data_IF_225132713339
#
_entry.id   IF_225132713339
#
_cell.length_a   1.000
_cell.length_b   1.000
_cell.length_c   1.000
_cell.angle_alpha   90.00
_cell.angle_beta   90.00
_cell.angle_gamma   90.00
#
_symmetry.space_group_name_H-M   'P 1'
#
loop_
_entity.id
_entity.type
_entity.pdbx_description
1 polymer ?
#
# COMPACT_ATOMS: atom_id res chain seq x y z
N UNK A 1 -6.21 -49.40 36.68
CA UNK A 1 -6.49 -48.43 35.86
C UNK A 1 -5.45 -47.69 35.64
N UNK A 2 -4.59 -47.97 34.23
CA UNK A 2 -3.24 -46.47 33.76
C UNK A 2 -3.97 -45.43 33.28
N UNK A 3 -3.88 -44.16 33.84
CA UNK A 3 -3.76 -43.53 33.63
C UNK A 3 -2.74 -42.84 32.31
N UNK A 4 -3.88 -42.86 31.18
CA UNK A 4 -3.22 -42.46 29.84
C UNK A 4 -3.10 -40.88 30.25
N UNK A 5 -2.00 -40.06 29.80
CA UNK A 5 -1.29 -39.25 30.06
C UNK A 5 -0.61 -38.49 28.58
N UNK A 6 -1.60 -37.65 27.84
CA UNK A 6 -1.28 -37.24 26.84
C UNK A 6 -0.62 -35.59 26.94
N UNK A 7 0.39 -35.57 26.35
CA UNK A 7 1.01 -33.94 26.04
C UNK A 7 1.27 -33.81 24.50
N UNK A 8 0.62 -32.32 24.67
CA UNK A 8 0.70 -31.99 23.56
C UNK A 8 2.02 -30.63 23.32
N UNK A 9 2.35 -31.27 22.33
CA UNK A 9 3.64 -30.66 21.90
C UNK A 9 3.38 -29.05 21.52
N UNK A 10 4.65 -27.79 21.55
CA UNK A 10 4.34 -27.42 20.86
C UNK A 10 4.17 -26.99 19.32
N UNK A 11 3.36 -25.86 19.08
CA UNK A 11 3.12 -25.46 17.73
C UNK A 11 3.95 -25.29 16.40
N UNK A 12 4.55 -26.81 15.84
CA UNK A 12 5.91 -26.57 14.89
C UNK A 12 5.42 -25.66 13.68
N UNK A 13 4.36 -24.87 13.28
CA UNK A 13 4.25 -24.62 12.29
C UNK A 13 3.07 -24.95 10.72
N UNK A 14 3.25 -24.44 9.38
CA UNK A 14 2.01 -24.82 8.67
C UNK A 14 3.06 -25.72 7.51
N UNK A 15 2.38 -27.02 7.07
CA UNK A 15 2.91 -27.86 6.22
C UNK A 15 2.80 -27.45 5.07
N UNK A 16 3.44 -27.15 4.51
CA UNK A 16 3.88 -26.62 2.60
C UNK A 16 3.95 -27.94 1.71
N UNK A 17 4.23 -29.30 2.44
CA UNK A 17 3.87 -30.11 1.44
C UNK A 17 3.58 -30.46 0.49
N UNK A 18 3.50 -30.61 -0.78
CA UNK A 18 2.37 -30.80 -1.69
C UNK A 18 1.14 -32.29 -1.98
N UNK A 19 1.98 -32.80 -1.06
CA UNK A 19 0.84 -34.27 -0.38
C UNK A 19 0.81 -34.31 0.82
N UNK A 20 0.15 -35.36 1.47
CA UNK A 20 -0.24 -35.29 3.08
C UNK A 20 0.41 -36.66 3.28
N UNK A 21 0.96 -37.57 2.38
CA UNK A 21 1.55 -38.57 2.93
C UNK A 21 3.31 -38.60 3.73
N UNK A 22 3.33 -37.36 3.81
CA UNK A 22 4.96 -36.96 4.30
C UNK A 22 3.86 -35.85 5.81
N UNK A 23 2.93 -35.57 5.98
CA UNK A 23 2.52 -34.92 7.06
C UNK A 23 2.96 -35.62 8.39
N UNK A 24 3.37 -34.85 9.35
CA UNK A 24 3.81 -35.33 10.46
C UNK A 24 2.16 -34.86 11.42
N UNK A 25 2.29 -35.91 12.24
CA UNK A 25 0.95 -35.68 12.89
C UNK A 25 0.64 -34.90 13.91
N UNK A 26 2.06 -33.91 13.94
CA UNK A 26 1.89 -32.55 14.77
C UNK A 26 1.19 -31.07 13.83
N UNK A 27 0.71 -31.50 12.42
CA UNK A 27 0.87 -30.85 11.48
C UNK A 27 -0.58 -30.66 11.22
N UNK A 28 -1.34 -29.67 11.01
CA UNK A 28 -2.82 -29.65 10.74
C UNK A 28 -2.48 -29.61 9.14
N UNK A 29 -3.81 -30.59 7.92
CA UNK A 29 -3.36 -29.71 6.81
C UNK A 29 -4.13 -28.81 6.22
N UNK A 30 -5.45 -28.32 6.96
CA UNK A 30 -5.98 -27.39 6.90
C UNK A 30 -5.41 -25.72 7.97
N UNK A 31 -4.61 -25.75 7.83
CA UNK A 31 -3.82 -23.74 8.16
C UNK A 31 -4.29 -23.40 6.34
N UNK A 32 -5.78 -22.85 6.40
CA UNK A 32 -6.23 -22.24 5.45
C UNK A 32 -6.10 -20.71 5.79
N UNK A 33 -6.07 -19.61 4.90
CA UNK A 33 -6.18 -18.49 5.13
C UNK A 33 -7.73 -18.21 5.24
N UNK A 34 -8.37 -17.48 5.93
CA UNK A 34 -9.89 -17.50 6.20
C UNK A 34 -10.08 -15.83 5.39
N UNK A 35 -11.22 -15.97 4.91
CA UNK A 35 -11.93 -14.56 4.77
C UNK A 35 -12.81 -14.38 5.72
N UNK A 36 -13.47 -13.28 5.46
CA UNK A 36 -14.30 -12.60 6.57
C UNK A 36 -15.51 -11.92 6.00
N UNK A 37 -15.03 -11.66 4.72
CA UNK A 37 -16.08 -10.60 3.60
C UNK A 37 -17.27 -11.10 4.22
N UNK A 38 -17.67 -9.89 4.30
CA UNK A 38 -19.77 -9.83 4.62
C UNK A 38 -20.16 -10.49 6.31
N UNK A 39 -18.66 -10.83 6.52
CA UNK A 39 -19.25 -11.05 8.12
C UNK A 39 -19.56 -12.60 8.04
N UNK A 40 -19.11 -13.10 6.66
CA UNK A 40 -19.22 -15.24 6.84
C UNK A 40 -17.66 -15.54 7.07
N UNK A 41 -17.22 -16.57 7.92
CA UNK A 41 -16.07 -17.04 7.92
C UNK A 41 -16.17 -18.03 7.22
N UNK A 42 -14.66 -17.92 5.89
CA UNK A 42 -14.69 -19.02 5.19
C UNK A 42 -13.44 -19.51 4.80
N UNK A 43 -12.88 -20.25 3.81
CA UNK A 43 -11.63 -20.55 3.36
C UNK A 43 -11.48 -19.25 2.10
N UNK A 44 -10.15 -18.68 2.92
CA UNK A 44 -9.99 -17.35 1.56
C UNK A 44 -9.41 -18.22 0.23
N UNK A 45 -10.21 -17.77 -0.40
CA UNK A 45 -10.16 -17.88 -2.14
C UNK A 45 -8.64 -17.73 -2.25
N UNK A 46 -7.53 -18.40 -3.19
CA UNK A 46 -6.57 -18.28 -3.56
C UNK A 46 -6.63 -17.00 -4.52
N UNK A 47 -5.31 -16.46 -3.49
CA UNK A 47 -4.85 -14.93 -4.15
C UNK A 47 -4.18 -15.91 -5.43
N UNK A 48 -4.62 -15.04 -6.95
CA UNK A 48 -3.80 -14.99 -7.76
C UNK A 48 -3.19 -13.60 -7.94
N UNK A 49 -1.97 -14.17 -8.39
CA UNK A 49 -0.71 -12.32 -8.98
C UNK A 49 -1.60 -11.48 -9.61
N UNK A 50 -1.99 -10.54 -8.95
CA UNK A 50 -2.69 -9.50 -10.02
C UNK A 50 -1.74 -8.64 -10.88
N UNK A 51 -0.40 -8.77 -10.93
CA UNK A 51 0.57 -8.12 -11.88
C UNK A 51 1.78 -9.10 -12.16
N UNK A 52 2.01 -9.08 -13.45
CA UNK A 52 3.13 -10.51 -13.75
C UNK A 52 4.37 -9.68 -13.76
N UNK A 53 4.48 -8.65 -13.93
CA UNK A 53 5.71 -7.49 -13.73
C UNK A 53 6.19 -7.41 -12.37
N UNK A 54 7.03 -7.72 -11.81
CA UNK A 54 7.54 -7.70 -10.65
C UNK A 54 8.15 -6.07 -10.65
N UNK A 55 7.81 -5.39 -9.33
CA UNK A 55 8.49 -3.53 -9.45
C UNK A 55 9.97 -3.75 -9.41
N UNK A 56 10.44 -2.87 -10.38
CA UNK A 56 11.74 -2.69 -10.36
C UNK A 56 12.27 -2.89 -9.16
N UNK A 57 13.93 -3.29 -9.51
CA UNK A 57 14.79 -2.88 -7.89
C UNK A 57 14.87 -4.12 -7.03
N UNK A 58 15.37 -4.09 -5.82
CA UNK A 58 15.61 -4.97 -4.69
C UNK A 58 14.97 -4.28 -3.68
N UNK A 59 15.04 -2.85 -3.39
CA UNK A 59 14.43 -2.18 -2.49
C UNK A 59 13.14 -2.71 -2.44
N UNK A 60 12.86 -2.87 -0.93
CA UNK A 60 11.61 -3.09 -0.03
C UNK A 60 10.77 -1.80 -0.88
N UNK A 61 9.14 -2.29 -1.34
CA UNK A 61 8.03 -1.68 -1.38
C UNK A 61 7.54 -0.90 -0.26
N UNK A 62 7.89 0.29 -0.15
CA UNK A 62 6.92 1.09 0.97
C UNK A 62 5.32 1.73 0.81
N UNK A 63 5.19 1.99 0.06
CA UNK A 63 3.58 2.32 -0.48
C UNK A 63 3.13 1.88 -1.52
N UNK A 64 1.94 1.61 -1.57
CA UNK A 64 1.19 1.03 -2.84
C UNK A 64 -0.23 1.77 -2.75
N UNK A 65 -0.38 2.40 -3.70
CA UNK A 65 -1.73 3.12 -3.66
C UNK A 65 -2.54 2.73 -5.17
N UNK A 66 -3.59 2.61 -5.24
CA UNK A 66 -4.78 3.12 -6.40
C UNK A 66 -5.24 4.36 -6.93
N UNK A 67 -4.75 4.78 -8.05
CA UNK A 67 -4.95 5.88 -9.01
C UNK A 67 -6.21 5.39 -9.60
N UNK A 68 -7.56 6.00 -9.37
CA UNK A 68 -8.46 5.54 -9.58
C UNK A 68 -9.43 6.90 -10.33
N UNK A 69 -9.65 6.87 -11.43
CA UNK A 69 -10.61 7.10 -12.37
C UNK A 69 -11.63 6.83 -12.79
N UNK A 70 -12.97 7.73 -13.46
CA UNK A 70 -14.09 7.00 -13.96
C UNK A 70 -13.75 6.36 -15.06
N UNK A 71 -12.68 5.20 -14.81
CA UNK A 71 -12.98 4.06 -16.11
C UNK A 71 -11.17 3.57 -15.94
N UNK A 72 -10.41 4.04 -15.55
CA UNK A 72 -9.12 3.06 -15.15
C UNK A 72 -8.90 2.94 -13.68
N UNK A 73 -8.24 1.63 -12.74
CA UNK A 73 -7.77 1.91 -12.00
C UNK A 73 -5.92 2.10 -12.23
N UNK A 74 -5.13 2.54 -12.11
CA UNK A 74 -3.66 2.49 -12.04
C UNK A 74 -3.12 2.09 -10.78
N UNK A 75 -2.46 0.74 -10.77
CA UNK A 75 -1.42 0.65 -9.67
C UNK A 75 -0.40 1.88 -9.56
N UNK A 76 -0.06 2.19 -8.27
CA UNK A 76 1.05 3.22 -8.22
C UNK A 76 1.94 2.56 -6.88
N UNK A 77 2.90 2.10 -6.70
CA UNK A 77 3.91 1.84 -5.80
C UNK A 77 5.42 2.53 -5.55
N UNK A 78 5.51 3.05 -4.31
CA UNK A 78 6.73 3.39 -4.41
C UNK A 78 7.83 2.46 -3.86
N UNK A 79 8.82 2.61 -4.18
CA UNK A 79 10.26 1.47 -3.96
C UNK A 79 11.38 2.48 -3.30
N UNK A 80 12.04 2.28 -2.27
CA UNK A 80 13.65 2.92 -2.57
C UNK A 80 13.24 4.50 -2.88
N UNK A 81 12.32 5.46 -2.52
CA UNK A 81 11.97 6.56 -3.49
C UNK A 81 11.81 6.79 -5.04
N UNK A 82 11.47 5.83 -5.44
CA UNK A 82 11.21 5.72 -6.36
C UNK A 82 9.64 5.82 -6.64
N UNK A 83 8.45 6.20 -7.45
CA UNK A 83 7.33 6.28 -7.71
C UNK A 83 7.14 5.20 -9.07
N UNK A 84 6.86 4.17 -8.89
CA UNK A 84 6.01 3.55 -10.19
C UNK A 84 5.27 3.44 -10.42
N UNK A 85 4.61 3.96 -11.75
CA UNK A 85 3.00 3.18 -12.35
C UNK A 85 2.90 2.43 -13.23
N UNK A 86 1.93 1.25 -12.98
CA UNK A 86 1.94 0.34 -13.56
C UNK A 86 1.06 0.63 -14.56
N UNK A 87 1.87 0.37 -15.87
CA UNK A 87 1.49 1.26 -17.31
C UNK A 87 1.43 0.26 -18.18
N UNK A 88 0.47 0.22 -19.60
CA UNK A 88 0.91 -1.29 -20.59
C UNK A 88 1.58 -2.41 -19.77
N UNK A 89 0.87 -2.67 -19.10
CA UNK A 89 1.71 -3.79 -18.39
C UNK A 89 2.62 -4.02 -17.68
N UNK A 90 3.38 -2.96 -17.96
CA UNK A 90 4.97 -2.23 -16.95
C UNK A 90 4.87 -1.59 -15.78
N UNK A 91 6.09 -1.91 -15.12
CA UNK A 91 6.31 -0.40 -13.94
C UNK A 91 7.26 0.11 -14.20
N UNK A 92 6.13 1.39 -14.77
CA UNK A 92 7.11 2.73 -15.23
C UNK A 92 7.39 3.57 -14.41
N UNK A 93 8.80 3.75 -13.94
CA UNK A 93 9.15 4.77 -12.98
C UNK A 93 8.78 6.33 -13.75
N UNK A 94 7.70 6.89 -12.56
CA UNK A 94 7.43 8.41 -13.01
C UNK A 94 7.94 9.41 -12.18
N UNK A 95 8.69 9.51 -11.15
CA UNK A 95 9.13 10.26 -10.07
C UNK A 95 9.99 9.60 -9.54
N UNK A 96 11.14 10.74 -9.16
CA UNK A 96 12.03 9.72 -7.92
C UNK A 96 12.28 10.91 -7.06
N UNK A 97 12.31 10.27 -5.55
CA UNK A 97 12.38 11.79 -4.79
C UNK A 97 14.14 11.58 -4.25
N UNK A 98 14.33 13.26 -4.39
CA UNK A 98 16.23 13.95 -4.06
C UNK A 98 16.48 13.49 -3.10
N UNK A 99 15.95 12.87 -2.25
CA UNK A 99 16.55 12.58 -0.96
C UNK A 99 15.88 11.55 -0.60
N UNK A 100 15.99 10.28 -0.19
CA UNK A 100 15.59 8.86 1.06
C UNK A 100 15.90 9.17 2.64
N UNK A 101 14.80 9.62 3.24
CA UNK A 101 14.78 8.44 4.84
C UNK A 101 14.95 7.59 5.46
N UNK A 102 15.56 6.75 5.88
CA UNK A 102 15.65 5.60 6.44
C UNK A 102 14.26 5.12 6.63
N UNK A 103 13.16 6.07 7.14
CA UNK A 103 11.98 5.01 7.26
C UNK A 103 10.69 6.80 6.64
N UNK A 104 10.35 6.91 5.46
CA UNK A 104 9.60 7.77 4.74
C UNK A 104 8.00 7.43 5.82
N UNK A 105 7.11 8.20 5.87
CA UNK A 105 5.79 8.16 5.81
C UNK A 105 4.78 8.50 4.49
N UNK A 106 4.39 7.12 4.14
CA UNK A 106 3.76 7.73 2.94
C UNK A 106 1.97 8.06 3.64
N UNK A 107 1.18 9.07 3.12
CA UNK A 107 -0.17 8.58 2.60
C UNK A 107 -0.47 9.65 1.57
N UNK A 108 -1.77 8.96 0.86
CA UNK A 108 -2.50 9.40 -0.14
C UNK A 108 -3.70 9.87 -0.10
N UNK A 109 -4.22 10.85 -0.73
CA UNK A 109 -6.03 10.87 -0.94
C UNK A 109 -5.86 10.88 -2.50
N UNK A 110 -7.21 10.59 -2.59
CA UNK A 110 -7.73 10.87 -3.75
C UNK A 110 -8.44 12.26 -3.90
N UNK A 111 -8.10 13.19 -5.39
CA UNK A 111 -8.78 14.23 -5.30
C UNK A 111 -9.04 14.76 -6.33
N UNK A 112 -10.43 15.28 -7.07
CA UNK A 112 -10.24 16.00 -8.01
C UNK A 112 -10.08 17.43 -8.33
N UNK A 113 -9.11 17.87 -9.29
CA UNK A 113 -8.81 19.42 -9.58
C UNK A 113 -9.26 19.83 -10.65
N UNK A 114 -10.40 20.64 -11.07
CA UNK A 114 -11.22 21.00 -11.90
C UNK A 114 -11.51 19.81 -12.53
N UNK A 115 -11.32 19.31 -13.77
CA UNK A 115 -12.29 17.95 -14.65
C UNK A 115 -11.01 16.75 -14.07
N UNK A 116 -9.72 16.77 -13.51
CA UNK A 116 -8.92 15.72 -13.71
C UNK A 116 -8.62 15.33 -12.03
N UNK A 117 -8.56 14.24 -11.97
CA UNK A 117 -8.47 13.02 -11.14
C UNK A 117 -7.13 12.72 -10.71
N UNK A 118 -6.81 13.20 -9.35
CA UNK A 118 -5.44 12.84 -8.83
C UNK A 118 -4.78 11.88 -7.72
N UNK A 119 -4.53 10.88 -7.55
CA UNK A 119 -4.18 10.39 -6.39
C UNK A 119 -2.63 11.76 -5.68
N UNK A 120 -2.89 12.17 -4.70
CA UNK A 120 -2.08 13.32 -4.05
C UNK A 120 -0.97 12.26 -2.83
N UNK A 121 -0.05 12.68 -2.88
CA UNK A 121 0.88 11.39 -2.23
C UNK A 121 1.77 12.46 -1.55
N UNK A 122 1.81 12.33 -0.41
CA UNK A 122 3.05 12.92 1.00
C UNK A 122 3.63 11.92 1.38
N UNK A 123 4.77 12.48 1.63
CA UNK A 123 5.91 11.32 2.13
C UNK A 123 6.62 12.31 3.56
N UNK A 124 5.86 13.91 4.11
CA UNK A 124 6.94 13.85 5.39
C UNK A 124 7.62 14.48 4.78
N UNK A 125 8.31 14.68 4.31
CA UNK A 125 9.71 15.54 3.81
C UNK A 125 9.92 16.53 2.34
N UNK A 126 9.00 15.90 1.53
CA UNK A 126 8.80 17.06 0.26
C UNK A 126 7.41 17.32 0.83
N UNK A 127 7.43 18.42 -0.86
CA UNK A 127 6.38 19.03 -1.00
C UNK A 127 5.25 17.58 -1.53
N UNK A 128 4.43 17.61 -1.52
CA UNK A 128 3.31 16.55 -2.06
C UNK A 128 3.19 16.40 -3.48
N UNK A 129 3.33 15.29 -3.77
CA UNK A 129 3.33 14.72 -5.50
C UNK A 129 1.39 14.88 -5.69
N UNK A 130 1.49 15.12 -6.91
CA UNK A 130 0.29 14.76 -8.01
C UNK A 130 0.90 14.04 -9.31
N UNK A 131 0.00 12.74 -9.36
CA UNK A 131 -0.11 12.01 -10.48
C UNK A 131 -1.19 12.55 -11.15
N UNK A 132 -1.11 12.16 -13.02
CA UNK A 132 -2.35 12.50 -13.66
C UNK A 132 -2.66 11.54 -14.18
N UNK A 133 -1.61 10.26 -14.51
CA UNK A 133 -1.93 9.02 -14.81
C UNK A 133 -0.93 8.70 -16.25
N UNK A 134 0.03 9.95 -16.42
CA UNK A 134 0.81 10.30 -17.34
C UNK A 134 2.63 10.64 -16.57
N UNK A 135 2.04 11.70 -15.49
CA UNK A 135 3.69 12.51 -15.32
C UNK A 135 3.01 12.73 -13.66
N UNK A 136 4.25 12.72 -13.11
CA UNK A 136 4.35 13.57 -11.85
C UNK A 136 4.58 14.84 -11.54
N UNK A 137 3.90 15.68 -10.72
CA UNK A 137 4.23 17.35 -10.86
C UNK A 137 3.99 17.38 -9.21
N UNK A 138 4.68 18.69 -8.89
CA UNK A 138 4.03 19.20 -7.50
C UNK A 138 2.52 20.06 -6.84
N UNK A 139 2.70 19.22 -5.71
CA UNK A 139 1.05 19.76 -5.41
C UNK A 139 1.26 21.34 -4.28
N UNK A 140 0.56 21.79 -4.54
CA UNK A 140 -0.39 23.39 -4.00
C UNK A 140 1.44 24.41 -4.41
N UNK A 141 1.25 25.36 -4.05
CA UNK A 141 2.11 26.53 -4.08
C UNK A 141 2.77 27.33 -3.24
N UNK A 142 3.86 27.94 -3.18
CA UNK A 142 4.51 28.76 -2.19
C UNK A 142 3.75 30.04 -1.81
N UNK A 143 2.57 30.71 -2.45
CA UNK A 143 1.81 31.31 -2.74
C UNK A 143 0.66 31.45 -0.52
N UNK A 144 0.51 30.46 -0.96
CA UNK A 144 -0.03 30.07 0.29
C UNK A 144 0.54 29.13 1.19
N UNK A 145 1.41 28.65 0.66
CA UNK A 145 2.35 27.84 2.09
C UNK A 145 2.03 26.58 1.53
N UNK A 146 1.19 26.14 0.42
CA UNK A 146 0.53 24.98 0.10
C UNK A 146 1.58 24.00 -0.24
N UNK A 147 2.94 23.80 -0.61
CA UNK A 147 4.30 23.20 -1.02
C UNK A 147 4.85 22.56 0.47
N UNK A 148 4.35 23.09 1.45
CA UNK A 148 5.09 22.66 2.52
C UNK A 148 5.04 20.95 2.83
N UNK A 149 6.30 20.33 3.25
CA UNK A 149 5.93 18.62 3.69
C UNK A 149 5.37 18.42 5.22
N UNK A 150 4.18 17.45 4.41
CA UNK A 150 3.28 16.91 5.31
C UNK A 150 2.97 15.33 5.55
N UNK A 151 2.59 14.62 6.37
CA UNK A 151 2.85 13.28 6.50
C UNK A 151 0.96 12.70 6.46
N UNK A 152 0.05 12.87 6.55
CA UNK A 152 -1.15 12.40 6.28
C UNK A 152 -2.62 13.87 5.62
N UNK A 153 -2.77 12.72 4.94
CA UNK A 153 -4.07 13.33 4.10
C UNK A 153 -5.19 12.92 4.01
N UNK A 154 -6.43 13.45 4.08
CA UNK A 154 -7.92 12.65 4.15
C UNK A 154 -8.82 13.66 3.80
N UNK A 155 -9.80 13.42 3.05
CA UNK A 155 -10.32 13.82 2.34
C UNK A 155 -12.33 14.27 3.11
N UNK A 156 -12.22 15.23 3.43
CA UNK A 156 -13.69 15.45 4.05
C UNK A 156 -14.59 16.58 3.15
N UNK A 157 -15.63 15.68 2.83
CA UNK A 157 -16.47 16.70 1.83
C UNK A 157 -16.01 17.36 0.99
N UNK A 158 -15.48 17.01 0.39
CA UNK A 158 -14.64 18.22 -1.00
C UNK A 158 -13.42 18.68 -0.91
N UNK A 159 -13.30 18.17 0.69
CA UNK A 159 -11.53 19.33 0.84
C UNK A 159 -10.97 18.35 0.98
N UNK A 160 -9.37 18.28 0.80
CA UNK A 160 -8.12 18.02 1.25
C UNK A 160 -7.81 18.60 2.57
N UNK A 161 -7.83 17.66 3.72
CA UNK A 161 -6.92 17.87 5.03
C UNK A 161 -5.63 17.73 4.59
N UNK A 162 -4.50 18.58 5.41
CA UNK A 162 -3.51 17.72 5.51
C UNK A 162 -2.88 17.95 6.80
N UNK A 163 -2.02 17.36 7.66
CA UNK A 163 -1.31 17.51 8.82
C UNK A 163 -0.07 16.76 8.76
N UNK A 164 0.59 16.47 10.04
CA UNK A 164 1.53 15.91 10.31
C UNK A 164 3.03 17.32 10.35
N UNK A 165 2.67 18.38 9.81
CA UNK A 165 3.62 19.82 9.68
C UNK A 165 4.00 20.18 11.41
N UNK A 166 5.29 19.97 11.98
CA UNK A 166 4.59 20.36 13.80
C UNK A 166 4.65 21.47 13.99
N UNK A 167 5.21 22.60 12.75
CA UNK A 167 4.97 24.11 13.18
C UNK A 167 3.87 24.45 12.29
N UNK A 168 3.06 23.63 11.57
CA UNK A 168 1.42 23.99 10.99
C UNK A 168 0.54 22.92 11.19
N UNK A 169 0.17 22.85 12.29
CA UNK A 169 -0.37 20.60 12.65
C UNK A 169 -1.03 20.43 11.91
N UNK A 170 -2.28 21.28 11.37
CA UNK A 170 -3.59 21.14 10.11
C UNK A 170 -3.36 22.30 9.33
N UNK A 171 -3.79 21.70 8.10
CA UNK A 171 -3.94 22.32 6.88
C UNK A 171 -5.22 21.77 6.39
N UNK A 172 -6.10 22.72 5.58
CA UNK A 172 -7.46 22.93 4.51
C UNK A 172 -6.60 23.26 3.10
N UNK A 173 -6.88 22.61 2.21
CA UNK A 173 -6.84 22.62 0.98
C UNK A 173 -8.21 22.50 0.01
#
# INVERSE_FOLDING_TARGET
>A
MSIQTYSVDRFIGLNQSGDENLMSPACTPDAANMCTDGGELRVAYGSTRLFEAAVPGTLRIDFFTLYRTNGAEIPVVIAGGVVYAYIENAWTPVYTYQSTRSKPIYDCAQVRINTTDYPVIADGQHGMIKFDGSSVTQFGSEENASNIPVSFLTMYRGRLFAAGDAANPDRLY
#
